data_IF_528058724514
#
_entry.id   IF_528058724514
#
_cell.length_a   1.000
_cell.length_b   1.000
_cell.length_c   1.000
_cell.angle_alpha   90.00
_cell.angle_beta   90.00
_cell.angle_gamma   90.00
#
_symmetry.space_group_name_H-M   'P 1'
#
loop_
_entity.id
_entity.type
_entity.pdbx_description
1 polymer ?
#
# COMPACT_ATOMS: atom_id res chain seq x y z
N UNK A 1 15.53 12.51 -29.12
CA UNK A 1 15.65 11.09 -28.39
C UNK A 1 14.15 10.77 -28.24
N UNK A 2 13.77 9.48 -28.72
CA UNK A 2 12.74 9.07 -28.50
C UNK A 2 12.71 8.47 -27.19
N UNK A 3 12.26 8.68 -26.20
CA UNK A 3 11.92 7.77 -24.69
C UNK A 3 10.75 6.58 -25.35
N UNK A 4 11.43 5.37 -25.32
CA UNK A 4 10.62 4.40 -25.88
C UNK A 4 9.61 4.12 -25.27
N UNK A 5 8.32 4.56 -26.74
CA UNK A 5 6.75 3.69 -26.36
C UNK A 5 6.86 2.59 -25.12
N UNK A 6 6.48 3.65 -24.20
CA UNK A 6 6.19 2.61 -22.82
C UNK A 6 4.70 2.14 -23.37
N UNK A 7 4.70 1.05 -23.46
CA UNK A 7 2.87 0.83 -23.57
C UNK A 7 2.02 0.47 -22.62
N UNK A 8 1.59 1.58 -22.73
CA UNK A 8 0.60 1.91 -21.66
C UNK A 8 -0.21 0.78 -20.93
N UNK A 9 -0.53 0.45 -19.85
CA UNK A 9 -1.62 -0.58 -19.07
C UNK A 9 -2.59 -0.84 -19.45
N UNK A 10 -3.26 -1.66 -20.49
CA UNK A 10 -4.49 -1.98 -20.69
C UNK A 10 -5.11 -2.01 -19.79
N UNK A 11 -4.56 -2.50 -18.34
CA UNK A 11 -5.84 -2.62 -17.33
C UNK A 11 -5.52 -1.89 -15.84
N UNK A 12 -6.13 -1.98 -15.60
CA UNK A 12 -6.07 -1.25 -14.55
C UNK A 12 -5.22 -2.23 -12.85
N UNK A 13 -4.43 -1.59 -12.06
CA UNK A 13 -3.64 -3.06 -11.03
C UNK A 13 -3.71 -1.94 -9.62
N UNK A 14 -3.65 -3.27 -8.63
CA UNK A 14 -3.30 -2.71 -7.63
C UNK A 14 -2.66 -3.74 -6.96
N UNK A 15 -1.43 -3.33 -6.68
CA UNK A 15 -0.98 -4.65 -5.53
C UNK A 15 0.41 -3.96 -4.37
N UNK A 16 0.02 -4.82 -3.33
CA UNK A 16 0.14 -4.94 -1.86
C UNK A 16 1.52 -5.41 -1.58
N UNK A 17 2.50 -5.15 -1.51
CA UNK A 17 3.84 -6.18 -1.11
C UNK A 17 4.40 -5.83 0.63
N UNK A 18 4.87 -6.57 0.85
CA UNK A 18 5.51 -6.01 2.23
C UNK A 18 6.94 -5.81 1.38
N UNK A 19 7.33 -4.49 2.15
CA UNK A 19 8.79 -4.26 1.48
C UNK A 19 9.72 -4.42 2.46
N UNK A 20 9.43 -3.87 4.05
CA UNK A 20 10.48 -4.45 5.03
C UNK A 20 9.80 -4.58 6.37
N UNK A 21 10.37 -5.11 7.35
CA UNK A 21 9.59 -5.02 8.63
C UNK A 21 9.13 -3.45 9.38
N UNK A 22 8.22 -3.71 9.57
CA UNK A 22 7.11 -2.35 9.54
C UNK A 22 6.49 -1.46 8.27
N UNK A 23 6.59 -2.11 7.13
CA UNK A 23 6.14 -1.08 6.12
C UNK A 23 5.55 -2.02 4.86
N UNK A 24 4.02 -1.40 4.07
CA UNK A 24 3.57 -2.02 3.05
C UNK A 24 4.09 -1.03 1.88
N UNK A 25 4.44 -1.35 0.76
CA UNK A 25 4.57 -0.94 -0.49
C UNK A 25 3.14 -1.40 -1.19
N UNK A 26 2.23 -0.09 -1.07
CA UNK A 26 1.45 -0.11 -1.99
C UNK A 26 1.53 0.43 -3.81
N UNK A 27 1.06 -0.27 -4.75
CA UNK A 27 1.53 0.37 -6.46
C UNK A 27 0.31 0.08 -6.90
N UNK A 28 0.06 1.38 -7.51
CA UNK A 28 -1.24 1.61 -8.46
C UNK A 28 -0.95 2.02 -9.34
N UNK A 29 -1.61 1.34 -10.56
CA UNK A 29 -1.72 1.73 -12.42
C UNK A 29 -3.00 1.83 -12.60
N UNK A 30 -3.55 2.76 -13.10
CA UNK A 30 -4.65 2.86 -14.17
C UNK A 30 -4.37 2.46 -15.86
N UNK A 31 -5.27 2.06 -15.99
CA UNK A 31 -5.55 2.17 -17.44
C UNK A 31 -5.92 3.49 -18.26
N UNK A 32 -5.67 3.57 -19.91
CA UNK A 32 -6.11 4.64 -20.55
C UNK A 32 -6.95 5.40 -20.08
N UNK A 33 -8.03 4.22 -20.14
CA UNK A 33 -9.46 4.89 -20.04
C UNK A 33 -9.79 5.22 -18.89
N UNK A 34 -9.00 5.03 -17.80
CA UNK A 34 -9.61 5.23 -16.36
C UNK A 34 -8.71 6.43 -15.91
N UNK A 35 -7.46 6.74 -16.29
CA UNK A 35 -6.83 7.93 -16.53
C UNK A 35 -7.15 9.39 -17.03
N UNK A 36 -8.24 8.76 -18.31
CA UNK A 36 -8.69 10.04 -19.29
C UNK A 36 -10.11 9.91 -17.81
N UNK A 37 -10.77 9.61 -17.14
CA UNK A 37 -11.78 9.78 -16.25
C UNK A 37 -11.23 10.53 -15.12
N UNK A 38 -9.95 10.16 -14.62
CA UNK A 38 -9.77 11.07 -13.95
C UNK A 38 -9.08 12.65 -14.52
N UNK A 39 -8.58 12.66 -16.08
CA UNK A 39 -8.20 13.46 -16.11
C UNK A 39 -9.37 14.43 -17.06
N UNK A 40 -10.65 14.26 -16.91
CA UNK A 40 -11.74 14.77 -17.51
C UNK A 40 -12.66 15.07 -16.29
N UNK A 41 -11.75 15.12 -15.20
CA UNK A 41 -12.50 15.29 -13.83
C UNK A 41 -13.93 14.25 -13.47
N UNK A 42 -13.84 13.56 -14.25
CA UNK A 42 -14.99 12.97 -13.76
C UNK A 42 -14.65 12.37 -11.76
N UNK A 43 -13.43 12.03 -12.13
CA UNK A 43 -13.15 11.63 -10.40
C UNK A 43 -12.27 12.68 -9.91
N UNK A 44 -12.43 13.15 -8.74
CA UNK A 44 -11.63 13.70 -7.97
C UNK A 44 -10.17 13.55 -8.28
N UNK A 45 -8.98 14.65 -8.06
CA UNK A 45 -7.25 14.05 -8.59
C UNK A 45 -6.64 13.20 -7.20
N UNK A 46 -7.61 13.24 -6.04
CA UNK A 46 -7.43 12.38 -4.66
C UNK A 46 -8.08 11.11 -4.64
N UNK A 47 -7.13 10.16 -4.28
CA UNK A 47 -7.71 8.62 -4.15
C UNK A 47 -7.30 8.58 -2.76
N UNK A 48 -7.98 7.41 -2.13
CA UNK A 48 -8.21 7.07 -0.90
C UNK A 48 -7.60 5.65 -1.18
N UNK A 49 -6.55 5.38 -0.55
CA UNK A 49 -6.28 3.64 0.17
C UNK A 49 -6.63 3.37 1.25
N UNK A 50 -7.58 2.37 1.46
CA UNK A 50 -7.87 1.86 2.29
C UNK A 50 -7.33 0.30 2.98
N UNK A 51 -6.40 0.09 4.00
CA UNK A 51 -6.01 -1.38 4.36
C UNK A 51 -7.05 -1.74 5.08
N UNK A 52 -7.46 -2.91 5.43
CA UNK A 52 -8.47 -3.57 5.85
C UNK A 52 -7.54 -5.17 6.26
N UNK A 53 -7.91 -5.17 7.75
CA UNK A 53 -7.29 -7.22 7.75
C UNK A 53 -8.34 -8.02 6.75
N UNK A 54 -7.53 -8.87 6.38
CA UNK A 54 -8.07 -10.01 5.79
C UNK A 54 -8.57 -11.17 6.48
N UNK A 55 -8.26 -11.37 7.88
CA UNK A 55 -9.39 -11.90 8.68
C UNK A 55 -10.64 -11.94 8.82
N UNK A 56 -10.73 -10.78 9.30
CA UNK A 56 -12.27 -10.04 9.57
C UNK A 56 -12.81 -8.74 8.60
N UNK A 57 -11.97 -8.14 7.50
CA UNK A 57 -12.09 -7.37 7.06
C UNK A 57 -12.31 -5.70 7.69
N UNK A 58 -11.85 -5.75 8.75
CA UNK A 58 -12.06 -4.65 9.96
C UNK A 58 -10.39 -3.13 9.20
N UNK A 59 -10.85 -2.53 9.63
CA UNK A 59 -10.17 -1.21 8.91
C UNK A 59 -8.85 -1.37 9.60
N UNK A 60 -8.19 -0.93 8.91
CA UNK A 60 -6.66 -1.13 9.57
C UNK A 60 -5.96 0.15 9.69
N UNK A 61 -6.13 1.20 8.12
CA UNK A 61 -5.53 2.50 7.95
C UNK A 61 -6.20 2.99 6.60
N UNK A 62 -6.47 3.99 6.72
CA UNK A 62 -6.73 4.73 5.27
C UNK A 62 -5.53 6.08 5.20
N UNK A 63 -4.81 6.02 3.76
CA UNK A 63 -3.97 6.79 3.30
C UNK A 63 -4.75 7.89 1.51
N UNK A 64 -4.24 8.99 1.66
CA UNK A 64 -4.86 10.21 0.31
C UNK A 64 -3.21 10.19 0.02
N UNK A 65 -3.89 10.30 -1.58
CA UNK A 65 -2.51 10.26 -2.47
C UNK A 65 -3.12 10.77 -3.82
N UNK A 66 -2.22 11.43 -4.15
CA UNK A 66 -2.13 12.10 -5.74
C UNK A 66 -2.66 11.02 -6.49
N UNK A 67 -3.75 10.58 -7.82
CA UNK A 67 -4.26 9.54 -8.72
C UNK A 67 -2.28 8.86 -9.36
N UNK A 68 -2.07 10.12 -9.67
CA UNK A 68 -0.49 10.19 -10.58
C UNK A 68 0.87 9.31 -9.93
N UNK A 69 0.59 9.57 -8.08
CA UNK A 69 1.65 9.16 -7.52
C UNK A 69 1.84 7.72 -7.89
N UNK A 70 1.10 6.51 -8.22
CA UNK A 70 1.26 5.60 -8.98
C UNK A 70 2.05 3.81 -7.67
N UNK A 71 2.39 5.24 -6.13
CA UNK A 71 2.72 4.17 -5.56
C UNK A 71 2.87 4.93 -3.91
N UNK A 72 2.89 3.96 -2.74
CA UNK A 72 2.59 5.03 -1.46
C UNK A 72 3.14 3.97 -0.69
N UNK A 73 4.09 4.03 0.47
CA UNK A 73 4.14 3.41 1.30
C UNK A 73 3.58 3.74 3.08
N UNK A 74 2.89 2.66 3.39
CA UNK A 74 2.09 2.79 4.57
C UNK A 74 3.01 2.13 5.25
N UNK A 75 2.57 2.20 6.68
CA UNK A 75 3.15 1.49 8.06
C UNK A 75 2.33 0.43 7.89
N UNK A 76 2.94 -0.94 8.84
CA UNK A 76 2.16 -1.92 9.02
C UNK A 76 0.85 -2.09 10.14
N UNK A 77 -0.19 -2.01 10.20
CA UNK A 77 -0.48 -2.10 11.39
C UNK A 77 -0.51 -2.58 12.63
N UNK A 78 -0.60 -1.61 13.98
CA UNK A 78 -0.25 -2.23 15.33
C UNK A 78 -0.23 -3.67 15.39
N UNK A 79 -1.50 -4.59 14.76
CA UNK A 79 -1.85 -6.00 15.21
C UNK A 79 -0.85 -6.72 14.28
N UNK A 80 0.20 -5.93 13.16
CA UNK A 80 0.58 -6.96 11.93
C UNK A 80 -0.34 -7.90 11.68
N UNK A 81 -0.15 -8.88 10.57
CA UNK A 81 -0.88 -9.63 9.91
C UNK A 81 -1.18 -9.92 8.76
N UNK A 82 -2.48 -10.32 8.07
CA UNK A 82 -2.35 -10.56 6.69
C UNK A 82 -3.77 -9.33 6.42
N UNK A 83 -3.02 -8.35 5.29
CA UNK A 83 -3.78 -6.99 4.92
C UNK A 83 -4.45 -7.28 3.56
N UNK A 84 -4.86 -6.38 2.86
CA UNK A 84 -5.75 -6.14 1.67
C UNK A 84 -5.61 -4.71 1.11
N UNK A 85 -5.71 -4.15 0.36
CA UNK A 85 -5.95 -2.85 0.26
C UNK A 85 -6.45 -2.51 -0.74
N UNK A 86 -7.36 -1.72 -0.71
CA UNK A 86 -8.60 -1.01 -1.65
C UNK A 86 -8.60 0.69 -1.96
N UNK A 87 -8.84 0.62 -3.32
CA UNK A 87 -8.21 2.03 -3.89
C UNK A 87 -9.61 2.48 -4.16
N UNK A 88 -9.91 3.60 -3.64
CA UNK A 88 -11.16 4.16 -3.90
C UNK A 88 -10.94 5.98 -4.65
N UNK A 89 -12.14 6.06 -5.52
CA UNK A 89 -12.28 7.69 -5.92
C UNK A 89 -13.19 8.23 -5.57
N UNK A 90 -13.43 9.71 -5.06
CA UNK A 90 -14.43 10.35 -5.13
C UNK A 90 -15.08 10.43 -6.79
N UNK A 91 -16.71 10.73 -6.84
CA UNK A 91 -16.95 10.61 -8.25
C UNK A 91 -18.29 11.20 -7.53
N UNK A 92 -18.61 12.58 -7.79
CA UNK A 92 -19.99 13.43 -7.41
C UNK A 92 -20.35 13.16 -6.26
N UNK A 93 -19.60 13.42 -5.44
CA UNK A 93 -19.48 13.55 -4.13
C UNK A 93 -19.27 12.05 -3.01
N UNK A 94 -19.25 11.30 -3.91
CA UNK A 94 -19.75 9.54 -3.28
C UNK A 94 -18.02 9.12 -3.46
N UNK A 95 -17.58 8.16 -2.89
CA UNK A 95 -16.47 7.29 -2.93
C UNK A 95 -16.82 5.91 -3.23
N UNK A 96 -16.59 5.98 -4.74
CA UNK A 96 -16.72 4.61 -5.61
C UNK A 96 -15.22 3.74 -4.96
N UNK A 97 -15.30 1.86 -5.16
CA UNK A 97 -13.82 1.49 -5.40
C UNK A 97 -13.64 0.92 -6.57
N UNK A 98 -12.63 1.13 -6.36
CA UNK A 98 -11.90 1.42 -7.95
C UNK A 98 -11.21 0.02 -7.96
N UNK A 99 -10.44 0.03 -6.94
CA UNK A 99 -9.76 -1.63 -7.35
C UNK A 99 -9.64 -2.65 -5.95
N UNK A 100 -9.10 -3.63 -5.78
CA UNK A 100 -8.85 -4.63 -4.74
C UNK A 100 -7.29 -5.08 -5.04
N UNK A 101 -6.61 -5.44 -3.63
CA UNK A 101 -4.81 -5.71 -4.28
C UNK A 101 -5.14 -7.28 -3.73
N UNK A 102 -3.86 -7.93 -3.91
CA UNK A 102 -3.59 -9.07 -3.07
C UNK A 102 -3.76 -9.22 -1.91
N UNK A 103 -3.90 -10.33 -0.93
CA UNK A 103 -3.55 -10.17 0.19
C UNK A 103 -1.96 -10.17 0.44
N UNK A 104 -1.26 -9.58 1.95
CA UNK A 104 0.06 -9.42 2.06
C UNK A 104 0.05 -9.33 3.32
N UNK A 105 1.53 -10.38 4.47
CA UNK A 105 1.64 -10.91 5.68
C UNK A 105 2.80 -9.60 5.73
N UNK A 106 2.74 -8.77 6.77
CA UNK A 106 3.82 -8.59 7.25
C UNK A 106 3.50 -8.38 8.77
N UNK A 107 4.73 -8.34 9.60
CA UNK A 107 4.65 -8.61 11.46
C UNK A 107 4.47 -7.37 11.98
N UNK A 108 3.96 -7.23 12.74
CA UNK A 108 3.86 -6.22 13.64
C UNK A 108 4.87 -5.34 14.00
N UNK A 109 5.15 -4.06 14.06
CA UNK A 109 6.02 -3.36 14.34
C UNK A 109 6.73 -2.94 15.73
N UNK A 110 5.71 -3.78 16.65
CA UNK A 110 6.18 -3.56 18.32
C UNK A 110 7.15 -5.05 18.51
N UNK A 111 6.48 -6.42 18.15
CA UNK A 111 7.61 -6.93 18.13
C UNK A 111 8.69 -7.19 17.55
N UNK A 112 9.29 -6.21 16.95
CA UNK A 112 10.58 -6.22 16.59
C UNK A 112 11.52 -5.11 17.21
N UNK A 113 10.93 -4.23 17.56
CA UNK A 113 11.78 -3.60 18.64
C UNK A 113 12.28 -4.14 19.81
N UNK A 114 11.67 -4.94 20.26
CA UNK A 114 12.25 -6.10 21.00
C UNK A 114 12.85 -7.07 21.15
N UNK A 115 12.61 -7.56 19.73
CA UNK A 115 13.86 -8.85 19.15
C UNK A 115 14.86 -8.31 18.84
N UNK A 116 14.96 -6.99 18.24
CA UNK A 116 16.14 -6.35 17.82
C UNK A 116 17.27 -5.88 19.04
N UNK A 117 16.13 -5.75 19.80
CA UNK A 117 16.58 -5.07 21.18
C UNK A 117 17.69 -6.39 21.79
N UNK A 118 16.56 -7.39 22.16
CA UNK A 118 17.35 -8.75 22.33
C UNK A 118 18.92 -9.55 21.69
N UNK A 119 18.53 -9.40 20.46
CA UNK A 119 19.58 -9.57 19.55
C UNK A 119 21.05 -8.85 19.72
N UNK A 120 20.76 -7.36 19.75
CA UNK A 120 22.03 -6.53 20.02
C UNK A 120 22.60 -7.17 21.70
N UNK A 121 21.81 -7.40 22.26
CA UNK A 121 22.15 -7.64 23.83
C UNK A 121 23.06 -9.02 23.67
N UNK A 122 22.98 -10.48 22.93
CA UNK A 122 23.31 -11.26 23.00
C UNK A 122 24.61 -11.18 22.47
N UNK A 123 24.71 -10.45 21.36
CA UNK A 123 25.69 -10.12 20.36
C UNK A 123 26.93 -9.48 21.32
N UNK A 124 26.94 -8.89 22.35
CA UNK A 124 27.85 -7.94 22.87
C UNK A 124 28.10 -8.93 23.98
N UNK A 125 27.41 -9.43 25.02
CA UNK A 125 27.61 -11.47 25.89
C UNK A 125 29.09 -11.90 25.06
N UNK A 126 29.07 -12.32 23.92
CA UNK A 126 30.03 -13.21 22.94
C UNK A 126 30.96 -12.87 22.89
N UNK A 127 31.52 -11.28 22.57
CA UNK A 127 32.43 -10.48 22.38
C UNK A 127 33.53 -10.65 23.66
N UNK A 128 32.86 -10.52 24.85
CA UNK A 128 33.17 -10.54 26.22
C UNK A 128 33.98 -11.80 27.00
N UNK A 129 33.51 -13.13 26.56
CA UNK A 129 33.82 -13.85 26.84
C UNK A 129 35.31 -14.79 26.42
#
# INVERSE_FOLDING_TARGET
>A
MPELSRPLPHEDRLVLLPKNPGQYFIFWQFSEGRADSFHAASFAPEIELRLYYADDRSPAAVHKAQWQAGSAYLPVPERGGNCEAVLYALRGGAWEKLLESNQAAAPAAAGLAEERAYASLEFHKKVLS
#
